data_IF_553124189146
#
_entry.id   IF_553124189146
#
_cell.length_a   1.000
_cell.length_b   1.000
_cell.length_c   1.000
_cell.angle_alpha   90.00
_cell.angle_beta   90.00
_cell.angle_gamma   90.00
#
_symmetry.space_group_name_H-M   'P 1'
#
loop_
_entity.id
_entity.type
_entity.pdbx_description
1 polymer ?
#
# COMPACT_ATOMS: atom_id res chain seq x y z
N UNK A 1 29.86 9.95 -9.00
CA UNK A 1 28.74 10.14 -7.80
C UNK A 1 27.97 9.39 -7.65
N UNK A 2 27.27 8.79 -6.44
CA UNK A 2 26.18 7.84 -6.52
C UNK A 2 24.61 8.91 -6.24
N UNK A 3 24.21 8.79 -7.76
CA UNK A 3 23.25 9.89 -7.69
C UNK A 3 21.69 8.85 -7.14
N UNK A 4 21.70 8.23 -6.48
CA UNK A 4 20.73 7.34 -6.15
C UNK A 4 19.56 8.25 -5.49
N UNK A 5 17.96 8.45 -5.35
CA UNK A 5 17.44 9.31 -5.19
C UNK A 5 17.57 9.29 -2.84
N UNK A 6 18.31 8.05 -2.66
CA UNK A 6 18.65 7.51 -0.94
C UNK A 6 19.72 8.72 -0.38
N UNK A 7 21.01 8.42 -2.06
CA UNK A 7 21.52 9.63 -1.59
C UNK A 7 21.90 10.96 -1.72
N UNK A 8 21.14 11.40 -2.64
CA UNK A 8 20.86 12.58 -2.63
C UNK A 8 19.86 13.62 -1.71
N UNK A 9 18.88 12.98 -0.71
CA UNK A 9 18.11 13.19 0.95
C UNK A 9 19.26 13.43 1.66
N UNK A 10 20.17 12.19 1.54
CA UNK A 10 21.06 12.30 2.58
C UNK A 10 21.85 13.76 2.66
N UNK A 11 21.78 14.21 1.05
CA UNK A 11 22.46 15.42 1.35
C UNK A 11 21.88 16.65 1.26
N UNK A 12 20.53 16.40 1.21
CA UNK A 12 19.59 17.68 1.48
C UNK A 12 19.39 17.44 3.35
N UNK A 13 19.87 16.41 4.17
CA UNK A 13 19.88 16.34 5.12
C UNK A 13 20.53 16.90 5.93
N UNK A 14 22.24 16.67 5.47
CA UNK A 14 23.26 16.89 5.94
C UNK A 14 23.27 18.85 5.77
N UNK A 15 22.91 19.52 3.87
CA UNK A 15 23.10 20.46 4.28
C UNK A 15 22.12 21.49 4.78
N UNK A 16 20.92 21.08 5.49
CA UNK A 16 20.20 21.43 5.94
C UNK A 16 20.56 21.82 7.49
N UNK A 17 21.24 20.92 7.99
CA UNK A 17 21.69 20.74 9.15
C UNK A 17 22.99 21.41 9.47
N UNK A 18 23.69 22.08 8.53
CA UNK A 18 24.86 23.23 7.72
C UNK A 18 23.81 24.12 8.15
N UNK A 19 22.70 24.49 8.55
CA UNK A 19 22.04 25.66 7.92
C UNK A 19 21.40 26.54 7.07
N UNK A 20 21.45 25.75 5.69
CA UNK A 20 21.95 26.50 4.48
C UNK A 20 20.02 26.38 4.31
N UNK A 21 19.74 27.67 3.42
CA UNK A 21 18.41 28.10 3.26
C UNK A 21 18.18 26.68 1.72
N UNK A 22 17.04 26.83 1.59
CA UNK A 22 15.85 25.80 0.72
C UNK A 22 16.61 26.24 -0.67
N UNK A 23 16.55 27.14 -0.69
CA UNK A 23 16.94 27.86 -2.43
C UNK A 23 18.70 27.26 -2.62
N UNK A 24 19.48 27.82 -2.07
CA UNK A 24 20.49 27.36 -2.01
C UNK A 24 21.32 25.72 -2.19
N UNK A 25 20.77 25.33 -1.13
CA UNK A 25 20.23 23.27 -1.29
C UNK A 25 20.36 23.43 -2.73
N UNK A 26 19.53 23.77 -3.47
CA UNK A 26 18.94 23.48 -4.37
C UNK A 26 20.04 23.93 -5.21
N UNK A 27 20.44 24.48 -5.19
CA UNK A 27 21.79 25.41 -6.50
C UNK A 27 22.92 24.30 -6.01
N UNK A 28 23.47 24.12 -5.05
CA UNK A 28 23.84 23.10 -4.68
C UNK A 28 23.87 21.87 -5.35
N UNK A 29 23.01 20.96 -5.23
CA UNK A 29 22.30 20.22 -5.72
C UNK A 29 22.18 20.04 -7.03
N UNK A 30 21.52 21.26 -8.19
CA UNK A 30 21.68 20.91 -9.02
C UNK A 30 23.45 21.30 -9.86
N UNK A 31 24.31 22.03 -9.33
CA UNK A 31 25.77 21.92 -9.39
C UNK A 31 26.71 20.60 -9.42
N UNK A 32 26.07 19.66 -8.41
CA UNK A 32 26.53 18.40 -8.37
C UNK A 32 26.25 17.69 -9.08
N UNK A 33 24.70 17.25 -9.38
CA UNK A 33 24.36 16.37 -9.94
C UNK A 33 23.89 16.38 -11.14
N UNK A 34 23.50 18.18 -11.86
CA UNK A 34 23.11 18.07 -13.02
C UNK A 34 21.88 18.13 -13.20
N UNK A 35 21.53 16.88 -14.43
CA UNK A 35 20.24 16.41 -15.01
C UNK A 35 20.00 15.33 -14.10
N UNK A 36 20.50 15.13 -13.24
CA UNK A 36 20.49 13.57 -12.48
C UNK A 36 19.44 14.33 -11.34
N UNK A 37 19.62 15.69 -10.58
CA UNK A 37 19.30 16.67 -9.58
C UNK A 37 17.48 16.07 -9.38
N UNK A 38 17.56 15.78 -8.30
CA UNK A 38 16.06 15.81 -7.73
C UNK A 38 15.26 17.48 -8.16
N UNK A 39 13.83 17.46 -8.56
CA UNK A 39 13.27 18.35 -9.23
C UNK A 39 13.15 19.41 -7.68
N UNK A 40 13.21 20.60 -8.41
CA UNK A 40 13.01 21.43 -6.67
C UNK A 40 11.69 21.38 -6.19
N UNK A 41 11.03 21.01 -6.77
CA UNK A 41 9.85 20.55 -5.48
C UNK A 41 9.75 20.04 -4.37
N UNK A 42 10.99 18.36 -4.86
CA UNK A 42 11.18 17.58 -4.20
C UNK A 42 12.37 17.95 -3.15
N UNK A 43 12.96 18.47 -3.35
CA UNK A 43 14.33 19.36 -2.58
C UNK A 43 13.89 20.25 -1.49
N UNK A 44 12.65 20.86 -1.84
CA UNK A 44 11.77 22.00 -1.10
C UNK A 44 10.98 20.86 -0.36
N UNK A 45 10.22 19.89 -0.62
CA UNK A 45 9.34 18.51 0.27
C UNK A 45 10.64 18.31 1.22
N UNK A 46 11.19 17.85 0.46
CA UNK A 46 12.61 17.10 1.81
C UNK A 46 12.66 17.65 2.56
N UNK A 47 13.43 19.07 2.08
CA UNK A 47 13.81 20.12 3.34
C UNK A 47 12.95 20.67 4.90
N UNK A 48 11.19 20.24 4.07
CA UNK A 48 10.25 20.90 4.83
C UNK A 48 10.33 19.61 6.07
N UNK A 49 10.13 18.35 5.92
CA UNK A 49 10.58 16.92 6.48
C UNK A 49 11.10 16.85 7.51
N UNK A 50 12.25 17.14 6.88
CA UNK A 50 13.33 17.15 7.90
C UNK A 50 13.58 18.83 8.94
N UNK A 51 12.80 19.62 8.09
CA UNK A 51 12.35 20.65 9.70
C UNK A 51 11.34 20.49 10.90
N UNK A 52 10.52 19.09 10.37
CA UNK A 52 9.50 18.63 10.89
C UNK A 52 10.03 17.35 11.52
N UNK A 53 11.43 17.27 12.17
CA UNK A 53 12.02 16.03 12.90
C UNK A 53 12.37 14.85 11.63
N UNK A 54 12.06 14.59 11.40
CA UNK A 54 11.66 13.14 10.56
C UNK A 54 13.41 13.00 10.26
N UNK A 55 13.63 11.67 10.63
CA UNK A 55 15.25 10.75 10.76
C UNK A 55 15.18 10.20 9.80
N UNK A 56 14.09 9.65 8.86
CA UNK A 56 14.61 8.69 8.22
C UNK A 56 14.54 9.10 6.40
N UNK A 57 15.71 9.01 5.83
CA UNK A 57 16.21 9.06 4.71
C UNK A 57 15.36 7.92 3.92
N UNK A 58 15.21 6.94 3.90
CA UNK A 58 13.98 5.98 2.93
C UNK A 58 12.90 6.55 2.84
N UNK A 59 12.23 6.28 1.79
CA UNK A 59 10.33 6.62 1.80
C UNK A 59 10.14 5.68 3.32
N UNK A 60 9.00 5.90 3.46
CA UNK A 60 7.90 4.96 4.44
C UNK A 60 7.61 3.91 4.32
N UNK A 61 7.19 2.96 4.64
CA UNK A 61 6.77 1.64 3.67
C UNK A 61 5.12 2.72 3.36
N UNK A 62 4.86 2.50 1.96
CA UNK A 62 3.74 3.05 1.69
C UNK A 62 2.09 2.65 2.79
N UNK A 63 1.52 3.52 3.45
CA UNK A 63 0.50 2.54 4.30
C UNK A 63 -0.37 1.82 3.49
N UNK A 64 -0.75 0.87 3.42
CA UNK A 64 -1.48 -0.36 3.18
C UNK A 64 -2.37 0.24 2.97
N UNK A 65 -2.65 0.85 1.33
CA UNK A 65 -4.25 1.45 0.90
C UNK A 65 -5.20 0.59 1.67
N UNK A 66 -6.03 1.39 2.77
CA UNK A 66 -6.69 1.15 3.42
C UNK A 66 -8.13 0.79 2.13
N UNK A 67 -8.30 -0.64 2.03
CA UNK A 67 -9.54 -0.44 1.63
C UNK A 67 -10.70 -0.60 2.19
N UNK A 68 -10.98 0.80 2.34
CA UNK A 68 -12.20 1.77 3.60
C UNK A 68 -13.31 0.62 3.41
N UNK A 69 -13.68 -0.20 3.02
CA UNK A 69 -15.06 -1.11 2.80
C UNK A 69 -14.64 -2.47 3.83
N UNK A 70 -13.47 -2.99 4.42
CA UNK A 70 -13.40 -4.17 4.78
C UNK A 70 -12.97 -3.76 6.48
N UNK A 71 -14.38 -3.26 6.50
CA UNK A 71 -14.96 -2.77 8.52
C UNK A 71 -15.29 -4.96 9.03
N UNK A 72 -14.64 -4.69 10.35
CA UNK A 72 -14.75 -6.37 11.13
C UNK A 72 -16.21 -7.06 10.44
N UNK A 73 -17.26 -5.61 10.31
CA UNK A 73 -18.88 -6.42 10.06
C UNK A 73 -19.25 -7.09 9.40
N UNK A 74 -18.59 -6.30 8.15
CA UNK A 74 -18.32 -6.90 6.56
C UNK A 74 -17.40 -7.85 6.58
N UNK A 75 -16.74 -8.33 6.82
CA UNK A 75 -15.72 -9.04 7.33
C UNK A 75 -16.23 -10.52 7.90
N UNK A 76 -17.18 -10.40 9.07
CA UNK A 76 -18.63 -10.94 9.48
C UNK A 76 -19.45 -11.52 8.92
N UNK A 77 -20.03 -10.59 8.13
CA UNK A 77 -21.22 -10.94 7.45
C UNK A 77 -21.02 -11.85 6.08
N UNK A 78 -19.67 -11.58 4.88
CA UNK A 78 -19.08 -12.53 4.24
C UNK A 78 -19.01 -14.08 5.20
N UNK A 79 -18.85 -14.09 6.26
CA UNK A 79 -18.15 -14.84 6.73
C UNK A 79 -19.17 -16.08 7.19
N UNK A 80 -20.62 -15.18 8.12
CA UNK A 80 -22.07 -15.91 7.80
C UNK A 80 -22.29 -16.33 6.67
N UNK A 81 -22.27 -16.21 5.65
CA UNK A 81 -22.80 -16.39 4.48
C UNK A 81 -22.55 -17.74 4.26
N UNK A 82 -20.95 -17.37 3.85
CA UNK A 82 -20.11 -18.96 3.61
C UNK A 82 -20.12 -20.26 4.96
N UNK A 83 -20.67 -19.64 6.05
CA UNK A 83 -20.61 -20.62 6.61
C UNK A 83 -22.42 -21.39 6.46
N UNK A 84 -23.66 -20.58 6.17
CA UNK A 84 -24.90 -20.71 5.99
C UNK A 84 -25.22 -21.99 4.99
N UNK A 85 -23.92 -21.48 3.61
CA UNK A 85 -24.25 -22.01 2.27
C UNK A 85 -22.43 -22.01 1.86
N UNK A 86 -21.77 -23.18 2.05
CA UNK A 86 -20.83 -23.77 1.60
C UNK A 86 -20.74 -23.19 0.00
N UNK A 87 -21.24 -23.41 -0.49
CA UNK A 87 -21.29 -23.25 -2.32
C UNK A 87 -21.66 -21.80 -3.07
N UNK A 88 -21.67 -20.99 -1.97
CA UNK A 88 -22.03 -19.64 -2.30
C UNK A 88 -20.55 -19.33 -3.10
N UNK A 89 -21.17 -18.48 -4.39
CA UNK A 89 -20.13 -17.57 -5.17
C UNK A 89 -20.09 -16.58 -4.75
N UNK A 90 -18.54 -16.33 -5.05
CA UNK A 90 -18.36 -14.60 -5.08
C UNK A 90 -19.21 -13.37 -5.22
N UNK A 91 -20.12 -13.60 -6.41
CA UNK A 91 -21.19 -13.18 -7.00
C UNK A 91 -22.41 -12.80 -6.28
N UNK A 92 -22.93 -14.01 -5.68
CA UNK A 92 -24.42 -14.02 -4.73
C UNK A 92 -23.52 -13.07 -3.50
N UNK A 93 -22.58 -12.89 -3.37
CA UNK A 93 -22.09 -12.59 -1.52
C UNK A 93 -22.34 -10.71 -1.95
N UNK A 94 -21.26 -10.53 -3.40
CA UNK A 94 -21.21 -9.04 -3.65
C UNK A 94 -22.74 -8.71 -3.99
N UNK A 95 -23.42 -9.38 -4.39
CA UNK A 95 -24.84 -8.65 -4.81
C UNK A 95 -25.44 -8.85 -3.38
N UNK A 96 -25.69 -9.68 -2.68
CA UNK A 96 -26.36 -9.40 -1.13
C UNK A 96 -25.96 -8.47 -0.07
N UNK A 97 -24.21 -8.51 -0.08
CA UNK A 97 -23.71 -7.18 0.67
C UNK A 97 -23.54 -6.15 0.29
N UNK A 98 -23.85 -6.03 -1.30
CA UNK A 98 -23.31 -4.42 -1.95
C UNK A 98 -22.45 -4.04 -2.04
N UNK A 99 -21.35 -4.90 -1.94
CA UNK A 99 -19.59 -4.50 -2.10
C UNK A 99 -19.13 -5.21 -3.25
N UNK A 100 -17.97 -4.95 -4.02
CA UNK A 100 -17.54 -5.16 -5.14
C UNK A 100 -16.90 -6.90 -5.24
N UNK A 101 -17.21 -7.31 -6.02
CA UNK A 101 -16.57 -8.61 -6.36
C UNK A 101 -14.80 -8.80 -6.40
N UNK A 102 -14.43 -7.70 -5.80
CA UNK A 102 -13.27 -7.66 -5.62
C UNK A 102 -12.70 -7.81 -4.39
N UNK A 103 -13.50 -7.04 -3.43
CA UNK A 103 -13.31 -6.93 -2.23
C UNK A 103 -14.01 -8.29 -1.17
N UNK A 104 -15.02 -8.85 -2.22
CA UNK A 104 -15.48 -10.32 -1.58
C UNK A 104 -14.20 -11.07 -1.67
N UNK A 105 -13.66 -11.29 -3.10
CA UNK A 105 -12.57 -12.05 -2.96
C UNK A 105 -11.21 -11.93 -2.45
N UNK A 106 -11.47 -10.88 -1.89
CA UNK A 106 -10.02 -10.07 -0.93
C UNK A 106 -10.39 -10.75 0.72
N UNK A 107 -11.67 -10.83 1.07
CA UNK A 107 -11.98 -11.22 2.24
C UNK A 107 -11.78 -12.68 2.22
N UNK A 108 -12.56 -13.60 1.09
CA UNK A 108 -12.59 -14.19 1.45
C UNK A 108 -10.95 -14.88 1.53
N UNK A 109 -10.08 -14.38 0.81
CA UNK A 109 -8.89 -15.33 0.22
C UNK A 109 -7.96 -14.51 1.46
N UNK A 110 -7.65 -13.26 1.79
CA UNK A 110 -6.78 -12.51 2.30
C UNK A 110 -6.78 -12.36 3.80
N UNK A 111 -8.62 -12.34 4.21
CA UNK A 111 -8.80 -12.02 5.52
C UNK A 111 -9.54 -13.43 6.26
N UNK A 112 -9.77 -14.30 5.73
CA UNK A 112 -11.03 -15.45 6.02
C UNK A 112 -9.82 -16.46 5.62
N UNK A 113 -9.11 -16.46 4.82
CA UNK A 113 -8.36 -17.62 4.06
C UNK A 113 -8.73 -18.80 3.71
N UNK A 114 -10.09 -18.99 3.33
CA UNK A 114 -10.66 -19.65 2.72
C UNK A 114 -10.31 -20.25 1.29
N UNK A 115 -10.18 -21.29 0.80
CA UNK A 115 -10.18 -21.89 -0.43
C UNK A 115 -11.01 -22.65 -0.75
N UNK A 116 -11.19 -22.77 -2.65
CA UNK A 116 -11.98 -23.65 -3.40
C UNK A 116 -11.51 -24.77 -2.64
N UNK A 117 -12.86 -25.45 -2.30
CA UNK A 117 -12.58 -27.13 -2.83
C UNK A 117 -13.17 -27.70 -3.50
N UNK A 118 -13.44 -28.35 -4.93
CA UNK A 118 -14.22 -28.87 -5.57
C UNK A 118 -14.38 -30.53 -5.08
N UNK A 119 -16.09 -30.78 -5.16
CA UNK A 119 -16.93 -31.94 -4.29
C UNK A 119 -16.27 -33.39 -5.20
N UNK A 120 -15.82 -34.52 -4.43
CA UNK A 120 -15.93 -35.89 -5.16
C UNK A 120 -16.90 -36.21 -5.67
N UNK A 121 -16.96 -37.18 -6.93
CA UNK A 121 -17.84 -37.75 -7.18
C UNK A 121 -17.88 -38.81 -6.44
N UNK A 122 -19.35 -38.89 -5.85
CA UNK A 122 -19.63 -40.44 -5.39
C UNK A 122 -20.51 -41.37 -6.30
N UNK A 123 -20.26 -42.29 -6.49
CA UNK A 123 -20.70 -43.07 -7.00
C UNK A 123 -21.90 -44.00 -5.95
N UNK A 124 -23.23 -43.39 -6.71
CA UNK A 124 -24.76 -43.88 -5.80
C UNK A 124 -24.77 -45.00 -6.95
N UNK A 125 -25.04 -46.45 -5.27
CA UNK A 125 -25.36 -47.76 -5.57
C UNK A 125 -26.96 -47.72 -5.95
N UNK A 126 -27.15 -48.44 -7.18
CA UNK A 126 -28.23 -48.18 -7.29
C UNK A 126 -28.89 -49.52 -6.75
N UNK A 127 -29.49 -49.74 -5.61
CA UNK A 127 -30.37 -51.26 -5.56
C UNK A 127 -32.21 -51.49 -6.22
#
# INVERSE_FOLDING_TARGET
>A
MDSSRSAQRAVIQFLRAEGKHVSQIYRRMKEVYGEQCLARCTVFRWCQRYKAGRVHIKDLPRPPQAHVVTNSATTSAVNELIRQNRRITTREIAVELSISKGTVHYIIHKKLGYGKVCAQWMPKHLS
#
